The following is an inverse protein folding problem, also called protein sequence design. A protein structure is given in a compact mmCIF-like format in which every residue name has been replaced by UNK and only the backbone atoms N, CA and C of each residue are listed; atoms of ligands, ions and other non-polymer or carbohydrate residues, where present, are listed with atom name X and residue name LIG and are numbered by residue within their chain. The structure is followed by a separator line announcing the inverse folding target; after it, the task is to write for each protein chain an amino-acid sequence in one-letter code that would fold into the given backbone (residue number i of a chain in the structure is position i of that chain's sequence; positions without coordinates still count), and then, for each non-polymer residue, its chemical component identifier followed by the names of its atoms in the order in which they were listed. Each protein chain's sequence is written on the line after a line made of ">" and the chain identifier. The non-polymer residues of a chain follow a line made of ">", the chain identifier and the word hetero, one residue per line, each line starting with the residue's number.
data_IF_183268484794
#
_entry.id   IF_183268484794
#
_cell.length_a   1.000
_cell.length_b   1.000
_cell.length_c   1.000
_cell.angle_alpha   90.00
_cell.angle_beta   90.00
_cell.angle_gamma   90.00
#
_symmetry.space_group_name_H-M   'P 1'
#
loop_
_entity.id
_entity.type
_entity.pdbx_description
1 polymer ?
#
# COMPACT_ATOMS: atom_id res chain seq x y z
N UNK A 1 14.63 -46.84 55.78
CA UNK A 1 14.28 -45.80 56.18
C UNK A 1 15.90 -45.61 57.11
N UNK A 2 16.28 -44.35 57.05
CA UNK A 2 16.35 -43.32 56.13
C UNK A 2 16.43 -43.47 54.56
N UNK A 3 16.86 -42.33 53.91
CA UNK A 3 16.96 -40.90 53.62
C UNK A 3 16.91 -40.48 52.41
N UNK A 4 16.77 -39.33 51.62
CA UNK A 4 16.70 -38.98 50.24
C UNK A 4 17.63 -37.82 49.68
N UNK A 5 17.76 -37.63 48.87
CA UNK A 5 18.12 -36.72 48.01
C UNK A 5 19.50 -35.97 47.76
N UNK A 6 20.34 -35.67 46.97
CA UNK A 6 20.28 -34.53 45.99
C UNK A 6 20.49 -34.30 44.78
N UNK A 7 20.15 -33.72 43.78
CA UNK A 7 20.13 -33.70 42.37
C UNK A 7 20.99 -32.86 42.46
N UNK A 8 21.83 -32.96 41.43
CA UNK A 8 22.41 -31.96 40.68
C UNK A 8 22.94 -32.39 38.46
N UNK A 9 22.00 -31.98 37.62
CA UNK A 9 21.91 -32.32 36.21
C UNK A 9 22.69 -30.94 35.76
N UNK A 10 24.25 -31.16 35.21
CA UNK A 10 24.59 -29.98 34.43
C UNK A 10 24.25 -30.49 32.93
N UNK A 11 23.10 -29.70 32.28
CA UNK A 11 24.05 -29.88 30.19
C UNK A 11 24.38 -28.70 30.08
N UNK A 12 25.49 -29.33 29.35
CA UNK A 12 26.06 -28.38 28.17
C UNK A 12 25.75 -29.01 26.23
N UNK A 13 25.33 -28.56 25.85
CA UNK A 13 25.12 -29.27 24.49
C UNK A 13 25.02 -28.18 24.18
N UNK A 14 26.10 -27.62 23.16
CA UNK A 14 26.51 -26.55 22.65
C UNK A 14 25.53 -26.98 20.86
N UNK A 15 24.44 -26.35 20.79
CA UNK A 15 23.90 -26.24 19.29
C UNK A 15 24.40 -24.71 18.35
N UNK A 16 24.98 -25.03 17.70
CA UNK A 16 25.66 -23.92 17.06
C UNK A 16 24.32 -23.82 16.00
N UNK A 17 24.47 -22.62 15.73
CA UNK A 17 23.50 -21.55 15.12
C UNK A 17 23.11 -21.20 14.20
N UNK A 18 21.96 -22.20 13.49
CA UNK A 18 21.87 -22.05 11.90
C UNK A 18 19.97 -21.22 12.29
N UNK A 19 20.20 -19.81 12.50
CA UNK A 19 19.14 -19.18 12.90
C UNK A 19 18.53 -18.82 11.59
N UNK A 20 17.29 -19.79 11.59
CA UNK A 20 16.70 -19.68 10.09
C UNK A 20 15.23 -18.40 10.40
N UNK A 21 16.14 -17.05 9.76
CA UNK A 21 15.39 -15.91 10.05
C UNK A 21 13.97 -16.29 9.17
N UNK A 22 13.01 -16.87 9.48
CA UNK A 22 11.61 -16.90 8.90
C UNK A 22 11.14 -15.47 9.03
N UNK A 23 10.95 -14.50 7.76
CA UNK A 23 10.58 -12.96 7.73
C UNK A 23 8.98 -13.26 7.84
N UNK A 24 8.49 -13.06 8.76
CA UNK A 24 7.18 -13.19 9.10
C UNK A 24 6.34 -12.39 7.94
N UNK A 25 6.37 -12.78 6.81
CA UNK A 25 5.48 -11.51 6.02
C UNK A 25 4.18 -11.16 6.72
N UNK A 26 3.99 -9.96 7.62
CA UNK A 26 2.48 -9.22 7.75
C UNK A 26 1.45 -9.53 7.05
N UNK A 27 0.66 -10.16 7.21
CA UNK A 27 -0.77 -10.77 6.60
C UNK A 27 -1.35 -9.47 5.66
N UNK A 28 -1.53 -9.32 4.53
CA UNK A 28 -1.99 -8.36 3.71
C UNK A 28 -3.18 -8.20 4.38
N UNK A 29 -3.67 -6.68 4.84
CA UNK A 29 -4.74 -6.38 5.20
C UNK A 29 -5.76 -6.54 4.00
N UNK A 30 -7.22 -6.54 4.19
CA UNK A 30 -8.51 -6.99 3.18
C UNK A 30 -8.17 -5.69 2.44
N UNK A 31 -8.41 -5.70 1.03
CA UNK A 31 -7.85 -5.03 0.13
C UNK A 31 -9.01 -3.54 0.21
N UNK A 32 -10.11 -3.43 1.15
CA UNK A 32 -10.77 -2.44 2.18
C UNK A 32 -9.99 -1.37 2.67
N UNK A 33 -9.14 -2.41 3.59
CA UNK A 33 -8.44 -1.78 4.67
C UNK A 33 -7.37 -1.18 4.21
N UNK A 34 -6.83 -1.31 3.08
CA UNK A 34 -5.11 -0.94 2.78
C UNK A 34 -5.41 0.55 2.30
N UNK A 35 -6.54 1.20 2.36
CA UNK A 35 -6.60 3.10 1.60
C UNK A 35 -7.93 3.37 2.50
N UNK A 36 -8.09 4.43 3.06
CA UNK A 36 -8.80 5.43 3.08
C UNK A 36 -9.71 6.72 2.38
N UNK A 37 -10.73 6.98 1.65
CA UNK A 37 -11.14 8.12 0.86
C UNK A 37 -10.61 9.34 2.01
N UNK A 38 -10.20 10.45 1.30
CA UNK A 38 -9.39 11.48 1.44
C UNK A 38 -8.51 11.34 2.34
N UNK A 39 -7.55 10.55 2.25
CA UNK A 39 -6.51 11.13 2.59
C UNK A 39 -5.52 11.09 2.06
N UNK A 40 -4.50 12.17 2.28
CA UNK A 40 -3.44 12.52 1.61
C UNK A 40 -2.80 11.39 0.71
N UNK A 41 -2.17 11.57 -0.06
CA UNK A 41 -1.39 10.45 -1.03
C UNK A 41 0.24 10.27 -0.34
N UNK A 42 0.54 11.04 0.08
CA UNK A 42 1.78 10.67 1.12
C UNK A 42 1.64 9.93 2.09
N UNK A 43 0.79 10.34 2.83
CA UNK A 43 0.51 9.40 3.83
C UNK A 43 -0.15 8.06 3.35
N UNK A 44 -0.76 8.24 2.52
CA UNK A 44 -0.99 6.91 2.00
C UNK A 44 0.18 6.14 1.11
N UNK A 45 0.72 6.42 0.64
CA UNK A 45 2.35 6.18 -0.02
C UNK A 45 3.21 5.19 1.59
N UNK A 46 3.37 6.25 2.11
CA UNK A 46 4.15 6.37 3.91
C UNK A 46 3.27 4.61 4.08
N UNK A 47 2.03 4.82 4.16
CA UNK A 47 1.71 3.56 4.79
C UNK A 47 1.77 2.20 3.95
N UNK A 48 1.05 2.28 2.60
CA UNK A 48 1.68 1.73 1.84
C UNK A 48 2.86 0.59 1.61
N UNK A 49 4.01 1.81 1.26
CA UNK A 49 5.59 1.64 1.77
C UNK A 49 5.83 0.46 3.46
N UNK A 50 5.34 1.00 4.48
CA UNK A 50 5.17 0.05 5.48
C UNK A 50 4.68 -1.37 5.23
N UNK A 51 3.52 -1.32 4.58
CA UNK A 51 3.04 -2.42 4.32
C UNK A 51 3.46 -3.76 3.53
N UNK A 52 4.80 -3.15 2.65
CA UNK A 52 5.33 -4.00 1.87
C UNK A 52 5.16 -3.83 0.03
N UNK A 53 4.18 -2.79 -0.14
CA UNK A 53 3.96 -2.08 -1.46
C UNK A 53 5.07 -1.21 -1.97
N UNK A 54 5.63 -1.29 -2.74
CA UNK A 54 6.75 -0.56 -3.66
C UNK A 54 6.34 -0.13 -4.36
N UNK A 55 6.54 1.02 -5.07
CA UNK A 55 6.52 1.90 -5.89
C UNK A 55 6.70 1.61 -7.34
N UNK A 56 5.56 1.45 -8.46
CA UNK A 56 5.29 0.76 -9.93
C UNK A 56 6.72 1.77 -10.86
N UNK A 57 7.55 2.43 -10.65
CA UNK A 57 8.41 3.48 -11.77
C UNK A 57 8.48 3.16 -13.21
N UNK A 58 8.34 1.82 -13.89
CA UNK A 58 8.52 1.78 -15.12
C UNK A 58 7.22 1.51 -15.76
N UNK A 59 7.07 2.57 -17.30
CA UNK A 59 7.79 3.56 -17.49
C UNK A 59 7.27 4.27 -16.42
N UNK A 60 8.72 5.56 -16.40
CA UNK A 60 8.12 7.20 -15.32
C UNK A 60 7.27 7.92 -15.92
N UNK A 61 6.51 8.41 -14.84
CA UNK A 61 5.91 9.59 -14.77
C UNK A 61 5.79 10.24 -15.92
N UNK A 62 5.19 11.38 -16.75
CA UNK A 62 5.86 12.64 -17.44
C UNK A 62 6.19 14.06 -16.92
N UNK A 63 7.11 14.97 -17.17
CA UNK A 63 6.97 16.01 -16.26
C UNK A 63 5.63 17.10 -16.36
N UNK A 64 4.34 16.62 -17.15
CA UNK A 64 3.66 17.56 -17.29
C UNK A 64 2.05 16.80 -16.23
N UNK A 65 2.71 15.11 -16.04
CA UNK A 65 1.91 14.59 -14.81
C UNK A 65 2.54 15.20 -13.31
N UNK A 66 4.12 15.47 -13.31
CA UNK A 66 4.97 15.67 -12.41
C UNK A 66 4.44 16.48 -12.02
N UNK A 67 3.63 18.08 -12.89
CA UNK A 67 3.11 19.61 -12.37
C UNK A 67 1.63 19.62 -11.92
N UNK A 68 1.01 18.53 -12.97
CA UNK A 68 -0.25 18.47 -12.18
C UNK A 68 -0.66 17.33 -10.74
N UNK A 69 0.54 16.75 -10.54
CA UNK A 69 0.35 15.87 -9.12
C UNK A 69 0.92 17.01 -8.42
N UNK A 70 1.77 18.13 -8.33
CA UNK A 70 2.08 18.83 -6.82
C UNK A 70 2.82 17.97 -6.59
N UNK A 71 3.63 17.09 -6.74
CA UNK A 71 4.15 16.06 -5.31
C UNK A 71 5.47 15.07 -6.46
N UNK A 72 6.20 14.73 -5.27
CA UNK A 72 7.59 14.22 -5.86
C UNK A 72 7.48 12.45 -5.45
N UNK A 73 6.35 11.71 -5.22
CA UNK A 73 6.16 10.41 -5.40
C UNK A 73 6.68 9.87 -6.69
N UNK A 74 7.21 8.67 -6.47
CA UNK A 74 8.25 7.69 -7.42
C UNK A 74 6.65 7.00 -7.71
N UNK A 75 5.61 7.15 -7.19
CA UNK A 75 4.13 5.79 -7.62
C UNK A 75 3.51 6.51 -8.36
N UNK A 76 3.79 7.96 -8.43
CA UNK A 76 3.21 8.49 -9.77
C UNK A 76 3.28 7.94 -11.35
N UNK A 77 2.20 7.82 -11.72
CA UNK A 77 1.59 6.91 -13.08
C UNK A 77 1.73 7.56 -14.05
N UNK A 78 0.59 8.62 -14.11
CA UNK A 78 -0.63 9.39 -14.69
C UNK A 78 -1.12 10.67 -14.21
N UNK A 79 -1.50 11.65 -14.77
CA UNK A 79 -2.65 12.69 -14.74
C UNK A 79 -3.49 12.80 -15.54
N UNK A 80 -4.48 12.64 -15.36
CA UNK A 80 -5.92 13.71 -16.04
C UNK A 80 -5.56 15.15 -16.08
N UNK A 81 -4.79 15.72 -17.41
CA UNK A 81 -5.06 16.91 -17.71
C UNK A 81 -6.78 17.62 -18.35
N UNK A 82 -7.52 17.03 -17.71
CA UNK A 82 -9.18 17.44 -17.85
C UNK A 82 -9.67 17.16 -16.94
N UNK A 83 -10.82 17.98 -16.66
CA UNK A 83 -11.83 16.98 -15.85
C UNK A 83 -11.69 17.58 -14.10
N UNK A 84 -12.57 16.11 -13.55
CA UNK A 84 -11.27 16.80 -11.84
C UNK A 84 -10.40 16.76 -11.57
N UNK A 85 -9.46 16.38 -11.81
CA UNK A 85 -7.70 16.62 -12.07
C UNK A 85 -7.20 15.19 -11.85
N UNK A 86 -7.90 13.94 -11.62
CA UNK A 86 -7.75 12.70 -11.22
C UNK A 86 -6.01 12.10 -11.78
N UNK A 87 -5.49 11.35 -10.08
CA UNK A 87 -3.86 11.01 -10.97
C UNK A 87 -4.15 9.64 -10.28
N UNK A 88 -3.25 8.82 -10.74
CA UNK A 88 -3.11 7.42 -10.51
C UNK A 88 -1.45 7.14 -10.32
N UNK A 89 -1.65 6.54 -9.12
CA UNK A 89 -0.14 6.48 -8.80
C UNK A 89 -0.22 4.54 -8.81
N UNK A 90 0.68 3.91 -9.26
CA UNK A 90 0.92 2.47 -9.23
C UNK A 90 1.66 1.86 -8.63
N UNK A 91 1.35 0.23 -7.57
CA UNK A 91 2.60 -0.22 -6.54
C UNK A 91 2.15 -1.54 -6.71
N UNK A 92 3.40 -2.15 -6.58
CA UNK A 92 3.65 -3.99 -6.49
C UNK A 92 3.69 -4.57 -5.45
N UNK A 93 3.43 -5.81 -4.76
CA UNK A 93 3.97 -6.22 -3.85
C UNK A 93 3.69 -7.69 -4.51
N UNK A 94 5.27 -8.72 -4.99
CA UNK A 94 5.47 -9.24 -5.47
C UNK A 94 4.35 -9.47 -6.55
N UNK A 95 3.62 -10.39 -6.84
CA UNK A 95 2.89 -10.60 -8.55
C UNK A 95 1.23 -9.63 -7.94
N UNK A 96 1.21 -9.17 -7.16
CA UNK A 96 0.07 -8.04 -6.80
C UNK A 96 0.47 -6.67 -7.48
N UNK A 97 -0.22 -6.37 -8.14
CA UNK A 97 -0.52 -4.78 -8.16
C UNK A 97 -1.85 -3.89 -7.35
N UNK A 98 -1.48 -2.65 -6.76
CA UNK A 98 -2.39 -1.74 -6.66
C UNK A 98 -2.70 -0.37 -7.11
N UNK A 99 -3.66 -0.14 -8.21
CA UNK A 99 -3.71 1.30 -8.65
C UNK A 99 -4.57 1.91 -7.55
N UNK A 100 -3.99 2.95 -7.05
CA UNK A 100 -4.54 4.46 -6.57
C UNK A 100 -5.26 5.62 -7.38
N UNK A 101 -6.29 5.92 -6.74
CA UNK A 101 -6.74 7.24 -7.75
C UNK A 101 -6.90 7.95 -6.76
N UNK A 102 -6.88 9.39 -7.44
CA UNK A 102 -6.57 10.49 -6.22
C UNK A 102 -7.85 11.65 -7.18
N UNK A 103 -8.15 12.85 -6.70
CA UNK A 103 -8.34 14.18 -7.08
C UNK A 103 -7.69 14.72 -5.83
N UNK A 104 -7.59 16.40 -6.74
CA UNK A 104 -6.86 17.57 -6.05
C UNK A 104 -8.22 17.76 -4.93
N UNK A 105 -7.42 18.07 -3.58
CA UNK A 105 -8.19 18.95 -2.43
C UNK A 105 -8.49 19.99 -2.27
N UNK A 106 -9.09 21.21 -1.24
CA UNK A 106 -9.43 22.55 -1.77
C UNK A 106 -7.46 23.13 -1.91
N UNK A 107 -6.89 22.51 -1.71
CA UNK A 107 -5.86 23.34 -2.02
C UNK A 107 -4.81 23.03 -3.06
N UNK A 108 -5.48 21.91 -3.77
CA UNK A 108 -4.44 21.17 -4.98
C UNK A 108 -4.02 19.73 -4.63
N UNK A 109 -3.74 19.44 -3.07
CA UNK A 109 -3.28 18.41 -2.63
C UNK A 109 -3.82 17.17 -2.92
N UNK A 110 -2.89 16.12 -3.77
CA UNK A 110 -3.82 14.65 -3.56
C UNK A 110 -4.62 14.18 -2.67
N UNK A 111 -5.45 13.72 -2.70
CA UNK A 111 -6.21 13.33 -1.70
C UNK A 111 -7.14 11.69 -2.81
N UNK A 112 -6.57 10.53 -1.84
CA UNK A 112 -7.35 9.25 -2.36
C UNK A 112 -8.94 9.28 -2.49
N UNK A 113 -9.28 8.87 -3.82
CA UNK A 113 -10.55 8.67 -4.00
C UNK A 113 -11.20 7.13 -4.13
N UNK A 114 -9.98 6.21 -4.63
CA UNK A 114 -10.70 5.20 -5.16
C UNK A 114 -9.15 4.21 -5.49
N UNK A 115 -9.20 2.91 -5.15
CA UNK A 115 -8.03 1.71 -5.51
C UNK A 115 -8.45 0.34 -5.71
N UNK A 116 -7.86 0.17 -6.33
CA UNK A 116 -8.06 -1.46 -6.78
C UNK A 116 -7.02 -2.06 -6.99
N UNK A 117 -7.58 -3.65 -6.60
CA UNK A 117 -5.84 -4.96 -6.17
C UNK A 117 -6.16 -6.05 -7.32
N UNK A 118 -5.07 -6.43 -7.76
CA UNK A 118 -5.25 -7.40 -8.29
C UNK A 118 -6.07 -7.98 -9.23
N UNK A 119 -5.79 -8.96 -9.91
CA UNK A 119 -5.79 -9.54 -11.15
C UNK A 119 -7.36 -9.71 -11.60
N UNK A 120 -8.35 -9.52 -10.51
CA UNK A 120 -9.67 -9.50 -10.48
C UNK A 120 -10.41 -7.93 -10.17
N UNK A 121 -9.87 -7.00 -10.44
CA UNK A 121 -9.79 -5.63 -10.67
C UNK A 121 -10.95 -5.33 -9.49
N UNK A 122 -11.12 -6.03 -8.43
CA UNK A 122 -11.85 -5.25 -7.78
C UNK A 122 -11.30 -4.26 -6.74
N UNK A 123 -12.22 -2.84 -6.51
CA UNK A 123 -12.47 -1.79 -6.47
C UNK A 123 -12.92 -1.04 -5.43
N UNK A 124 -12.28 -0.53 -4.51
CA UNK A 124 -12.87 0.30 -3.09
C UNK A 124 -13.10 1.75 -3.40
N UNK A 125 -13.34 2.43 -1.95
CA UNK A 125 -13.52 3.74 -2.71
C UNK A 125 -14.92 4.39 -3.04
N UNK A 126 -14.45 5.23 -3.62
CA UNK A 126 -16.01 6.54 -4.72
C UNK A 126 -15.37 6.64 -6.14
N UNK A 127 -16.74 5.81 -6.72
CA UNK A 127 -16.76 5.85 -8.20
C UNK A 127 -17.41 6.40 -8.68
N UNK A 128 -17.06 6.92 -9.97
CA UNK A 128 -18.29 7.60 -10.69
C UNK A 128 -18.75 6.75 -11.80
N UNK A 129 -20.38 6.50 -11.36
CA UNK A 129 -21.02 5.61 -12.13
C UNK A 129 -21.18 5.93 -13.45
N UNK A 130 -20.92 7.32 -14.19
CA UNK A 130 -21.27 7.76 -15.67
C UNK A 130 -20.47 9.14 -15.71
N UNK A 131 -20.06 9.77 -16.82
CA UNK A 131 -19.18 11.06 -16.68
C UNK A 131 -19.40 11.95 -16.23
N UNK A 132 -18.66 12.88 -15.27
CA UNK A 132 -19.67 13.90 -14.44
C UNK A 132 -20.70 13.75 -13.18
N UNK A 133 -20.83 12.22 -13.38
CA UNK A 133 -21.16 12.38 -12.01
C UNK A 133 -20.94 12.28 -10.77
N UNK A 134 -21.65 13.01 -9.38
CA UNK A 134 -21.15 12.84 -8.18
C UNK A 134 -20.36 11.10 -7.80
N UNK A 135 -19.29 11.37 -7.23
CA UNK A 135 -18.53 10.37 -6.50
C UNK A 135 -19.81 9.63 -5.57
N UNK A 136 -19.88 7.78 -5.85
CA UNK A 136 -20.57 7.50 -4.88
C UNK A 136 -19.83 6.00 -4.20
N UNK A 137 -19.76 5.24 -3.51
CA UNK A 137 -19.38 4.23 -2.63
C UNK A 137 -19.40 2.94 -3.88
N UNK A 138 -18.30 2.76 -4.23
CA UNK A 138 -18.03 1.35 -5.12
C UNK A 138 -19.14 -0.13 -5.31
N UNK A 139 -19.25 -0.36 -6.40
CA UNK A 139 -20.28 -1.91 -5.74
C UNK A 139 -19.09 -2.82 -4.94
#
# INVERSE_FOLDING_TARGET
>A
MPEAARTSIVVAAAALGFGVLLAMAAPIPNGAQLLRVREPIEAADARLRRLGWQPEQDPPAESFDRELSGNALSSLRACSGTGLGYCRYDYRRGRDRLQVITVPDSNGDGQVVRWSLGPTGKTWGLCQPAPLAPLQPCP
#
